data_IF_850716502086
#
_entry.id   IF_850716502086
#
_cell.length_a   1.000
_cell.length_b   1.000
_cell.length_c   1.000
_cell.angle_alpha   90.00
_cell.angle_beta   90.00
_cell.angle_gamma   90.00
#
_symmetry.space_group_name_H-M   'P 1'
#
loop_
_entity.id
_entity.type
_entity.pdbx_description
1 polymer ?
#
# COMPACT_ATOMS: atom_id res chain seq x y z
N UNK A 1 37.87 -38.38 2.42
CA UNK A 1 39.02 -38.43 2.33
C UNK A 1 40.01 -37.66 1.39
N UNK A 2 40.02 -36.05 1.36
CA UNK A 2 41.02 -35.58 0.50
C UNK A 2 41.87 -34.47 1.20
N UNK A 3 42.91 -34.34 1.65
CA UNK A 3 43.82 -33.61 2.63
C UNK A 3 44.53 -32.20 1.92
N UNK A 4 44.18 -31.11 1.27
CA UNK A 4 45.08 -30.12 0.31
C UNK A 4 45.40 -29.33 1.77
N UNK A 5 46.63 -29.53 2.24
CA UNK A 5 47.15 -28.30 2.98
C UNK A 5 47.94 -27.18 2.21
N UNK A 6 48.15 -26.10 2.59
CA UNK A 6 49.36 -25.37 2.03
C UNK A 6 49.14 -23.94 1.55
N UNK A 7 50.10 -22.79 2.32
CA UNK A 7 49.90 -21.50 3.28
C UNK A 7 50.29 -20.30 3.06
N UNK A 8 50.08 -19.31 3.18
CA UNK A 8 51.11 -18.62 3.29
C UNK A 8 50.79 -17.19 4.59
N UNK A 9 51.49 -16.78 5.51
CA UNK A 9 51.69 -15.75 5.92
C UNK A 9 51.91 -14.42 5.36
N UNK A 10 51.86 -13.57 5.08
CA UNK A 10 52.91 -12.19 5.22
C UNK A 10 52.25 -10.72 5.85
N UNK A 11 53.21 -10.60 6.76
CA UNK A 11 53.40 -9.56 7.66
C UNK A 11 53.40 -8.18 7.03
N UNK A 12 52.57 -7.30 7.43
CA UNK A 12 52.87 -5.90 7.85
C UNK A 12 53.55 -4.81 6.51
N UNK A 13 53.04 -3.64 6.65
CA UNK A 13 53.53 -2.35 6.80
C UNK A 13 52.94 -1.13 6.62
N UNK A 14 53.30 -0.54 7.75
CA UNK A 14 52.40 1.19 7.89
C UNK A 14 52.40 1.65 6.60
N UNK A 15 51.55 2.82 6.34
CA UNK A 15 51.56 3.50 5.30
C UNK A 15 50.82 4.89 6.24
N UNK A 16 51.66 5.37 6.72
CA UNK A 16 50.81 7.44 6.96
C UNK A 16 50.80 8.23 6.16
N UNK A 17 49.54 8.41 5.70
CA UNK A 17 49.37 9.06 4.47
C UNK A 17 48.14 10.15 5.75
N UNK A 18 48.43 11.25 5.94
CA UNK A 18 48.05 12.58 6.74
C UNK A 18 47.20 13.48 5.71
N UNK A 19 45.88 13.06 5.03
CA UNK A 19 45.21 13.69 4.60
C UNK A 19 44.45 14.92 5.59
N UNK A 20 44.87 15.99 5.62
CA UNK A 20 44.01 17.45 6.20
C UNK A 20 42.44 16.87 5.12
N UNK A 21 41.40 16.59 6.24
CA UNK A 21 40.10 16.86 5.90
C UNK A 21 39.63 18.15 6.16
N UNK A 22 39.59 19.04 6.01
CA UNK A 22 38.80 20.70 6.25
C UNK A 22 37.39 20.40 6.66
N UNK A 23 36.99 20.95 8.12
CA UNK A 23 36.17 20.78 8.84
C UNK A 23 34.95 21.04 7.97
N UNK A 24 34.00 20.53 7.07
CA UNK A 24 32.78 20.64 6.84
C UNK A 24 32.09 21.21 7.95
N UNK A 25 31.65 22.31 7.53
CA UNK A 25 30.89 23.02 9.05
C UNK A 25 29.16 21.82 8.83
N UNK A 26 29.10 21.13 9.21
CA UNK A 26 27.89 19.84 9.76
C UNK A 26 26.83 20.67 10.09
N UNK A 27 25.70 21.10 9.31
CA UNK A 27 24.63 21.38 9.55
C UNK A 27 24.30 20.71 10.76
N UNK A 28 23.33 20.93 11.45
CA UNK A 28 22.66 20.27 12.23
C UNK A 28 21.85 19.09 11.73
N UNK A 29 21.79 17.89 11.90
CA UNK A 29 20.68 17.32 11.01
C UNK A 29 19.19 17.30 11.52
N UNK A 30 18.48 17.94 10.53
CA UNK A 30 17.21 17.69 10.99
C UNK A 30 16.74 16.64 10.81
N UNK A 31 16.12 16.81 11.96
CA UNK A 31 15.09 15.79 12.30
C UNK A 31 14.43 14.72 11.53
N UNK A 32 14.72 13.75 10.94
CA UNK A 32 13.84 13.13 10.44
C UNK A 32 12.18 13.63 10.58
N UNK A 33 11.66 14.81 9.63
CA UNK A 33 10.75 15.17 9.26
C UNK A 33 9.29 13.39 9.53
N UNK A 34 8.64 12.65 10.70
CA UNK A 34 7.98 11.90 10.88
C UNK A 34 6.75 12.53 10.31
N UNK A 35 6.40 12.21 9.16
CA UNK A 35 5.57 12.00 8.37
C UNK A 35 4.26 11.51 8.76
N UNK A 36 3.76 12.29 10.00
CA UNK A 36 2.26 11.43 10.59
C UNK A 36 1.21 11.14 9.51
N UNK A 37 1.19 10.30 8.83
CA UNK A 37 -0.12 10.01 8.27
C UNK A 37 -1.02 10.78 8.47
N UNK A 38 -1.29 11.48 7.08
CA UNK A 38 -2.31 12.57 7.67
C UNK A 38 -3.88 11.53 7.86
N UNK A 39 -4.27 11.90 9.12
CA UNK A 39 -5.45 10.99 9.28
C UNK A 39 -6.62 11.76 8.66
N UNK A 40 -7.92 10.95 8.40
CA UNK A 40 -8.92 11.21 7.48
C UNK A 40 -9.06 12.29 8.10
N UNK A 41 -9.63 13.50 7.51
CA UNK A 41 -9.70 14.91 7.63
C UNK A 41 -11.41 14.41 8.39
N UNK A 42 -11.52 14.86 9.67
CA UNK A 42 -12.99 14.62 10.50
C UNK A 42 -14.23 14.84 9.31
N UNK A 43 -14.07 16.23 8.73
CA UNK A 43 -15.45 16.96 7.76
C UNK A 43 -15.72 15.43 6.97
N UNK A 44 -14.73 14.57 6.10
CA UNK A 44 -15.44 13.65 5.38
C UNK A 44 -15.87 12.58 5.68
N UNK A 45 -15.73 12.08 7.42
CA UNK A 45 -16.20 11.26 8.47
C UNK A 45 -17.67 11.91 8.78
N UNK A 46 -18.06 13.13 8.61
CA UNK A 46 -19.30 13.05 8.81
C UNK A 46 -19.88 13.87 7.96
N UNK A 47 -19.79 13.85 6.80
CA UNK A 47 -20.69 14.12 5.58
C UNK A 47 -21.37 13.32 4.95
N UNK A 48 -22.85 13.60 4.41
CA UNK A 48 -23.82 12.50 4.10
C UNK A 48 -23.54 12.17 2.95
N UNK A 49 -24.24 10.92 2.65
CA UNK A 49 -23.64 10.48 0.75
C UNK A 49 -24.77 11.33 0.13
N UNK A 50 -23.97 11.33 -1.26
CA UNK A 50 -25.05 12.22 -2.10
C UNK A 50 -25.64 10.59 -3.09
N UNK A 51 -26.56 11.18 -3.42
CA UNK A 51 -27.47 10.09 -4.57
C UNK A 51 -26.66 10.85 -6.26
N UNK A 52 -25.98 10.20 -6.94
CA UNK A 52 -25.63 10.92 -8.53
C UNK A 52 -26.35 10.35 -9.30
N UNK A 53 -26.47 11.39 -10.80
CA UNK A 53 -27.85 11.22 -11.45
C UNK A 53 -28.65 10.09 -11.87
N UNK A 54 -27.71 8.88 -11.55
CA UNK A 54 -28.52 7.95 -11.79
C UNK A 54 -29.30 6.85 -10.74
N UNK A 55 -29.29 7.40 -9.42
CA UNK A 55 -30.10 7.06 -8.79
C UNK A 55 -29.04 6.41 -6.99
N UNK A 56 -27.96 6.56 -7.71
CA UNK A 56 -26.83 5.38 -6.61
C UNK A 56 -26.71 6.30 -5.06
N UNK A 57 -26.64 5.67 -4.75
CA UNK A 57 -25.70 6.06 -3.05
C UNK A 57 -24.03 6.33 -3.23
N UNK A 58 -23.72 7.02 -2.93
CA UNK A 58 -21.93 7.41 -3.30
C UNK A 58 -21.81 7.86 -1.67
N UNK A 59 -20.56 7.50 -1.24
CA UNK A 59 -20.34 7.91 0.05
C UNK A 59 -19.27 8.44 -0.08
N UNK A 60 -18.78 9.72 0.57
CA UNK A 60 -17.32 10.28 0.47
C UNK A 60 -16.38 9.44 0.42
N UNK A 61 -15.32 9.43 -0.36
CA UNK A 61 -13.93 9.05 -0.30
C UNK A 61 -12.84 10.21 -0.16
N UNK A 62 -12.01 9.70 0.90
CA UNK A 62 -10.90 10.28 1.11
C UNK A 62 -10.03 10.44 -0.23
N UNK A 63 -9.50 11.61 -0.32
CA UNK A 63 -8.26 12.05 -1.88
C UNK A 63 -7.53 10.80 -2.17
N UNK A 64 -7.05 10.73 -0.84
CA UNK A 64 -5.91 9.43 -1.18
C UNK A 64 -6.30 8.23 -1.51
N UNK A 65 -7.51 8.01 -1.54
CA UNK A 65 -8.45 7.08 -2.21
C UNK A 65 -9.46 7.39 -3.42
N UNK A 66 -9.37 8.50 -3.96
CA UNK A 66 -9.80 8.97 -4.96
C UNK A 66 -10.01 7.59 -6.51
N UNK A 67 -9.12 6.96 -6.70
CA UNK A 67 -8.73 6.06 -7.72
C UNK A 67 -9.78 4.60 -7.59
N UNK A 68 -9.90 4.69 -6.42
CA UNK A 68 -10.63 3.31 -5.84
C UNK A 68 -12.46 3.76 -5.90
N UNK A 69 -13.02 3.14 -6.99
CA UNK A 69 -14.44 3.12 -6.93
C UNK A 69 -15.15 3.10 -5.39
N UNK A 70 -15.63 1.37 -5.24
CA UNK A 70 -16.52 1.13 -3.88
C UNK A 70 -15.45 1.13 -2.87
N UNK A 71 -13.72 0.27 -2.98
CA UNK A 71 -13.36 0.16 -2.24
C UNK A 71 -12.48 1.61 -1.48
N UNK A 72 -12.78 2.65 -2.13
CA UNK A 72 -12.23 3.45 -1.63
C UNK A 72 -12.92 4.22 -0.64
N UNK A 73 -14.57 3.87 -0.77
CA UNK A 73 -15.15 4.59 -0.25
C UNK A 73 -15.79 3.36 1.56
N UNK A 74 -15.19 2.20 1.05
CA UNK A 74 -14.93 1.51 2.30
C UNK A 74 -13.64 2.03 3.01
N UNK A 75 -12.19 2.07 2.35
CA UNK A 75 -11.26 2.46 3.28
C UNK A 75 -11.49 3.89 4.12
N UNK A 76 -12.56 4.56 3.70
CA UNK A 76 -12.85 6.03 4.24
C UNK A 76 -13.39 5.75 5.07
N UNK A 77 -14.52 4.52 5.19
CA UNK A 77 -15.42 4.34 6.22
C UNK A 77 -15.10 3.68 7.01
N UNK A 78 -13.62 2.45 7.19
CA UNK A 78 -13.35 2.00 8.33
C UNK A 78 -12.26 2.71 8.70
N UNK A 79 -11.37 4.17 7.95
CA UNK A 79 -10.76 5.31 8.87
C UNK A 79 -11.24 6.29 9.99
N UNK A 80 -12.70 6.05 9.33
CA UNK A 80 -13.73 6.93 10.18
C UNK A 80 -14.42 5.95 11.83
N UNK A 81 -14.02 4.59 11.65
CA UNK A 81 -14.44 3.77 12.51
C UNK A 81 -15.96 3.72 12.22
N UNK A 82 -16.71 3.92 11.08
CA UNK A 82 -18.45 3.74 10.77
C UNK A 82 -18.29 2.38 9.93
N UNK A 83 -18.49 1.32 10.41
CA UNK A 83 -18.68 0.06 9.63
C UNK A 83 -20.29 -0.21 9.08
N UNK A 84 -21.02 0.58 9.61
CA UNK A 84 -22.38 0.37 9.30
C UNK A 84 -22.39 1.47 8.04
N UNK A 85 -21.43 2.53 8.14
CA UNK A 85 -21.81 3.31 6.31
C UNK A 85 -21.01 2.18 5.25
N UNK A 86 -19.67 1.51 5.89
CA UNK A 86 -18.40 0.51 4.86
C UNK A 86 -20.31 -0.78 4.46
N UNK A 87 -20.97 -1.05 5.66
CA UNK A 87 -21.97 -1.60 5.35
C UNK A 87 -23.25 -1.84 4.52
N UNK A 88 -22.81 -0.30 3.94
CA UNK A 88 -23.72 0.47 2.69
C UNK A 88 -23.14 0.80 1.67
N UNK A 89 -21.97 0.09 1.39
CA UNK A 89 -20.93 0.27 -0.08
C UNK A 89 -21.24 -1.10 -0.52
N UNK A 90 -21.49 -1.08 -2.03
CA UNK A 90 -21.70 -2.34 -2.69
C UNK A 90 -19.85 -3.34 -2.75
N UNK A 91 -20.53 -4.45 -2.60
CA UNK A 91 -19.67 -5.79 -2.89
C UNK A 91 -18.59 -5.43 -1.48
N UNK A 92 -19.32 -4.86 -0.03
CA UNK A 92 -19.44 -5.41 1.23
C UNK A 92 -20.20 -5.87 2.26
N UNK A 93 -20.39 -6.67 2.31
CA UNK A 93 -21.30 -8.17 2.88
C UNK A 93 -20.64 -8.61 4.24
N UNK A 94 -21.20 -8.90 5.47
CA UNK A 94 -20.93 -9.37 6.31
C UNK A 94 -19.86 -9.28 6.84
N UNK A 95 -19.49 -7.71 7.10
CA UNK A 95 -17.79 -7.07 7.67
C UNK A 95 -17.07 -7.85 6.58
N UNK A 96 -16.95 -7.89 5.33
CA UNK A 96 -15.88 -8.26 4.35
C UNK A 96 -16.33 -7.66 3.40
N UNK A 97 -15.35 -7.45 2.59
CA UNK A 97 -15.15 -6.97 0.87
C UNK A 97 -15.56 -7.92 0.08
N UNK A 98 -16.34 -8.28 -0.74
CA UNK A 98 -16.87 -9.66 -1.57
C UNK A 98 -16.68 -9.29 -3.16
N UNK A 99 -16.46 -8.47 -3.38
CA UNK A 99 -16.57 -7.66 -4.67
C UNK A 99 -14.90 -8.28 -5.33
N UNK A 100 -15.18 -8.45 -7.10
CA UNK A 100 -13.64 -9.05 -7.45
C UNK A 100 -12.67 -7.66 -7.35
N UNK A 101 -11.62 -7.65 -7.22
CA UNK A 101 -10.88 -6.71 -6.90
C UNK A 101 -10.03 -7.17 -8.34
N UNK A 102 -9.41 -6.41 -9.15
CA UNK A 102 -8.41 -6.74 -10.30
C UNK A 102 -7.68 -5.69 -10.14
N UNK A 103 -6.10 -5.72 -9.85
CA UNK A 103 -5.38 -4.47 -9.78
C UNK A 103 -4.35 -4.76 -11.04
N UNK A 104 -4.73 -3.53 -11.73
CA UNK A 104 -3.13 -3.53 -13.02
C UNK A 104 -2.46 -2.05 -12.65
N UNK A 105 -1.02 -2.17 -13.11
CA UNK A 105 -0.24 -0.85 -13.08
C UNK A 105 0.42 -0.68 -14.78
N UNK A 106 -0.53 -0.97 -14.83
CA UNK A 106 -0.61 -0.87 -16.58
C UNK A 106 0.95 -1.62 -17.62
N UNK A 107 1.73 -1.25 -18.05
CA UNK A 107 2.66 -1.39 -18.41
C UNK A 107 4.09 -2.19 -17.14
N UNK A 108 4.03 -1.66 -16.00
CA UNK A 108 4.77 -1.51 -15.11
C UNK A 108 4.46 -2.42 -14.17
N UNK A 109 5.29 -3.39 -13.27
CA UNK A 109 5.05 -4.46 -12.13
C UNK A 109 5.22 -3.48 -11.19
N UNK A 110 4.42 -3.92 -10.06
CA UNK A 110 4.50 -3.84 -9.22
C UNK A 110 5.60 -3.93 -7.70
N UNK A 111 6.02 -2.94 -7.32
CA UNK A 111 7.60 -3.49 -6.20
C UNK A 111 7.02 -4.57 -5.68
N UNK A 112 8.25 -5.02 -5.25
CA UNK A 112 8.59 -6.52 -4.15
C UNK A 112 7.83 -6.47 -3.30
N UNK A 113 7.53 -4.92 -2.41
CA UNK A 113 6.80 -5.27 -1.04
C UNK A 113 5.10 -5.29 -1.22
N UNK A 114 5.43 -4.57 -2.79
CA UNK A 114 3.65 -5.06 -2.92
C UNK A 114 3.37 -6.07 -3.06
N UNK A 115 3.83 -6.76 -4.29
CA UNK A 115 3.61 -8.16 -4.57
C UNK A 115 3.68 -9.05 -3.13
N UNK A 116 4.37 -9.09 -2.27
CA UNK A 116 4.45 -9.87 -0.80
C UNK A 116 3.07 -9.61 -0.41
N UNK A 117 3.01 -8.19 -0.22
CA UNK A 117 1.19 -8.04 0.49
C UNK A 117 0.22 -8.64 -0.44
N UNK A 118 0.08 -8.12 -1.37
CA UNK A 118 -0.90 -8.89 -2.26
C UNK A 118 -0.91 -10.13 -2.48
N UNK A 119 0.36 -10.98 -2.53
CA UNK A 119 0.36 -12.46 -2.34
C UNK A 119 -0.26 -13.17 -0.43
N UNK A 120 -0.02 -12.11 -0.08
CA UNK A 120 -0.38 -12.47 1.56
C UNK A 120 -1.68 -11.83 2.02
N UNK A 121 -2.52 -11.61 1.36
CA UNK A 121 -3.62 -10.89 1.21
C UNK A 121 -4.25 -12.14 0.36
N UNK A 122 -3.81 -13.12 -0.49
CA UNK A 122 -4.41 -14.82 -1.39
C UNK A 122 -4.68 -13.50 -2.70
N UNK A 123 -4.31 -12.48 -3.57
CA UNK A 123 -4.07 -12.37 -4.34
C UNK A 123 -3.17 -12.87 -5.19
N UNK A 124 -3.67 -13.48 -6.75
CA UNK A 124 -2.64 -13.93 -7.91
C UNK A 124 -2.71 -13.46 -8.91
N UNK A 125 -1.15 -13.46 -9.10
CA UNK A 125 -0.77 -12.62 -10.60
C UNK A 125 -1.57 -13.62 -11.53
N UNK A 126 -2.10 -12.75 -12.57
CA UNK A 126 -2.96 -12.93 -14.21
C UNK A 126 -1.83 -12.84 -14.94
N UNK A 127 -1.06 -11.47 -14.56
CA UNK A 127 0.36 -11.06 -15.82
C UNK A 127 1.04 -10.20 -14.28
N UNK A 128 2.35 -10.37 -15.10
CA UNK A 128 3.43 -9.61 -14.59
C UNK A 128 2.87 -8.53 -13.83
N UNK A 129 1.80 -7.61 -14.14
CA UNK A 129 1.55 -6.20 -13.59
C UNK A 129 -0.16 -6.07 -13.29
N UNK A 130 -0.62 -7.66 -13.39
CA UNK A 130 -2.25 -7.69 -12.88
C UNK A 130 -2.36 -8.83 -11.99
N UNK A 131 -3.27 -8.39 -10.97
CA UNK A 131 -3.53 -9.12 -9.89
C UNK A 131 -4.49 -9.22 -9.27
N UNK A 132 -5.24 -10.38 -9.13
CA UNK A 132 -6.82 -10.92 -8.83
C UNK A 132 -6.76 -11.48 -7.33
N UNK A 133 -7.77 -10.46 -6.49
CA UNK A 133 -8.22 -11.37 -5.13
C UNK A 133 -8.73 -12.67 -5.75
N UNK A 134 -8.71 -13.68 -4.70
CA UNK A 134 -9.38 -15.12 -4.91
C UNK A 134 -10.33 -15.18 -3.83
N UNK A 135 -10.25 -14.22 -2.92
CA UNK A 135 -10.83 -14.43 -1.73
C UNK A 135 -11.66 -12.91 -0.87
N UNK A 136 -12.78 -13.30 -1.04
CA UNK A 136 -13.13 -11.84 0.45
C UNK A 136 -12.26 -11.00 1.79
N UNK A 137 -12.26 -9.97 1.42
CA UNK A 137 -11.11 -9.23 2.32
C UNK A 137 -12.22 -8.95 3.85
N UNK A 138 -11.24 -9.32 4.73
CA UNK A 138 -11.82 -9.07 6.56
C UNK A 138 -11.53 -7.50 6.73
N UNK A 139 -12.17 -6.66 7.95
CA UNK A 139 -11.64 -5.21 7.95
C UNK A 139 -10.35 -5.19 8.55
N UNK A 140 -9.89 -6.57 8.83
CA UNK A 140 -8.35 -6.71 8.90
C UNK A 140 -7.37 -6.76 7.76
N UNK A 141 -7.63 -7.57 6.54
CA UNK A 141 -7.11 -7.68 5.43
C UNK A 141 -6.63 -6.28 4.74
N UNK A 142 -8.37 -5.77 4.83
CA UNK A 142 -8.41 -4.44 4.29
C UNK A 142 -7.26 -3.50 4.71
N UNK A 143 -7.42 -3.22 6.19
CA UNK A 143 -6.22 -2.54 6.68
C UNK A 143 -4.93 -2.92 6.42
N UNK A 144 -4.69 -4.10 6.48
CA UNK A 144 -3.30 -3.97 5.91
C UNK A 144 -3.31 -3.65 3.76
N UNK A 145 -4.15 -4.11 3.46
CA UNK A 145 -4.44 -3.81 1.85
C UNK A 145 -4.25 -2.45 1.75
N UNK A 146 -4.88 -1.36 2.50
CA UNK A 146 -4.75 -0.08 3.03
C UNK A 146 -3.59 0.63 3.30
N UNK A 147 -2.99 0.10 4.18
CA UNK A 147 -1.16 0.58 4.75
C UNK A 147 -0.36 -0.04 3.21
N UNK A 148 -0.58 -0.99 2.11
CA UNK A 148 0.54 -1.22 1.80
C UNK A 148 0.36 -0.53 0.49
N UNK A 149 -0.75 0.07 -0.12
CA UNK A 149 -1.36 1.47 -1.14
C UNK A 149 -0.64 2.67 -0.69
N UNK A 150 -0.51 3.27 0.83
CA UNK A 150 0.32 4.39 0.85
C UNK A 150 1.69 4.00 1.20
N UNK A 151 1.83 3.11 1.87
CA UNK A 151 3.35 2.58 1.82
C UNK A 151 4.46 2.62 0.72
N UNK A 152 3.44 2.39 -0.23
CA UNK A 152 4.32 2.39 -1.81
C UNK A 152 3.79 3.02 -2.97
N UNK A 153 3.47 4.17 -2.46
CA UNK A 153 2.62 5.56 -3.53
C UNK A 153 2.08 4.41 -4.61
N UNK A 154 1.54 3.72 -4.41
CA UNK A 154 0.64 2.25 -5.13
C UNK A 154 -0.50 3.37 -5.82
N UNK A 155 -1.03 4.24 -5.50
CA UNK A 155 -2.56 4.75 -5.82
C UNK A 155 -2.03 5.48 -7.14
N UNK A 156 -1.10 6.40 -7.61
CA UNK A 156 -0.67 6.91 -8.68
C UNK A 156 -0.79 6.15 -9.53
N UNK A 157 -0.47 5.20 -9.83
CA UNK A 157 -0.08 4.19 -11.08
C UNK A 157 -0.77 3.10 -11.27
N UNK A 158 -1.89 2.91 -10.28
CA UNK A 158 -2.93 1.67 -10.03
C UNK A 158 -4.16 2.09 -10.95
N UNK A 159 -4.22 1.46 -12.10
CA UNK A 159 -5.58 0.68 -12.53
C UNK A 159 -6.37 0.29 -11.88
N UNK A 160 -7.21 0.27 -11.52
CA UNK A 160 -8.71 -0.47 -10.22
C UNK A 160 -9.39 -0.99 -10.78
N UNK A 161 -10.17 -2.23 -10.67
CA UNK A 161 -11.29 -2.61 -11.18
C UNK A 161 -12.08 -3.17 -9.73
N UNK A 162 -12.98 -2.84 -9.51
CA UNK A 162 -13.78 -3.53 -8.52
C UNK A 162 -14.95 -3.73 -9.18
N UNK A 163 -15.03 -5.23 -9.08
CA UNK A 163 -16.71 -5.58 -10.39
C UNK A 163 -17.35 -6.23 -9.29
N UNK A 164 -18.64 -5.97 -8.66
CA UNK A 164 -19.71 -6.77 -7.85
C UNK A 164 -20.17 -8.02 -8.44
N UNK A 165 -19.73 -8.08 -9.54
CA UNK A 165 -20.48 -9.07 -10.41
C UNK A 165 -19.34 -10.34 -10.78
N UNK A 166 -17.51 -10.14 -10.85
CA UNK A 166 -17.20 -10.79 -11.76
C UNK A 166 -16.62 -12.16 -11.04
N UNK A 167 -17.79 -12.56 -10.12
CA UNK A 167 -17.21 -14.05 -9.50
C UNK A 167 -17.72 -15.22 -10.69
#
# INVERSE_FOLDING_TARGET
MNLHLLPFLFLAAIGAGCASATPTETDPPTPPVTETPTAVRDDICRQEPLMDDIGSIRYPTDSRYAVLPHLGQVFTAIECDDLDRAGRVAGFVDKSYTAGVLLSWGDTEPPLRMKEALTSLGFVSVTASTWKATRPFTVQDLNVLRQAFISNDALETLEFEDCVRCG
#
